data_IF_198813330580
#
_entry.id   IF_198813330580
#
_cell.length_a   1.000
_cell.length_b   1.000
_cell.length_c   1.000
_cell.angle_alpha   90.00
_cell.angle_beta   90.00
_cell.angle_gamma   90.00
#
_symmetry.space_group_name_H-M   'P 1'
#
loop_
_entity.id
_entity.type
_entity.pdbx_description
1 polymer ?
#
# COMPACT_ATOMS: atom_id res chain seq x y z
N UNK A 1 -22.14 22.34 -1.23
CA UNK A 1 -21.37 20.87 -2.49
C UNK A 1 -20.27 20.78 -1.69
N UNK A 2 -19.63 20.09 -1.70
CA UNK A 2 -17.99 20.25 -1.52
C UNK A 2 -17.63 19.53 -3.04
N UNK A 3 -16.51 20.72 -3.56
CA UNK A 3 -15.56 20.27 -4.42
C UNK A 3 -14.18 19.81 -4.49
N UNK A 4 -14.13 18.72 -4.77
CA UNK A 4 -12.80 18.05 -4.24
C UNK A 4 -11.76 18.20 -5.87
N UNK A 5 -10.20 18.88 -5.33
CA UNK A 5 -9.57 18.77 -6.50
C UNK A 5 -8.36 17.66 -6.39
N UNK A 6 -8.31 16.82 -7.05
CA UNK A 6 -6.49 16.29 -7.07
C UNK A 6 -5.36 16.74 -7.08
N UNK A 7 -4.56 16.70 -6.13
CA UNK A 7 -3.28 17.13 -5.94
C UNK A 7 -2.79 16.55 -7.13
N UNK A 8 -2.53 15.56 -7.60
CA UNK A 8 -1.73 14.90 -8.58
C UNK A 8 -2.59 14.42 -9.54
N UNK A 9 -1.76 14.24 -11.07
CA UNK A 9 -2.70 13.27 -12.29
C UNK A 9 -2.20 12.38 -12.13
N UNK A 10 -1.20 11.76 -11.22
CA UNK A 10 -0.47 10.35 -10.91
C UNK A 10 -0.80 9.65 -9.55
N UNK A 11 -0.50 8.53 -9.44
CA UNK A 11 -0.90 7.60 -8.34
C UNK A 11 0.45 8.25 -7.06
N UNK A 12 -0.06 8.33 -5.49
CA UNK A 12 1.13 8.70 -4.45
C UNK A 12 1.58 7.68 -4.47
N UNK A 13 1.88 6.45 -4.87
CA UNK A 13 2.45 5.70 -4.72
C UNK A 13 2.29 4.14 -6.19
N UNK A 14 3.01 4.12 -6.41
CA UNK A 14 2.72 2.80 -7.76
C UNK A 14 3.68 2.05 -7.15
N UNK A 15 3.26 -0.04 -7.82
CA UNK A 15 4.01 -0.61 -7.43
C UNK A 15 4.84 -0.93 -7.95
N UNK A 16 6.40 -1.18 -7.25
CA UNK A 16 7.22 -1.45 -7.51
C UNK A 16 7.85 -3.51 -8.22
N UNK A 17 8.30 -3.50 -9.30
CA UNK A 17 8.17 -4.73 -10.22
C UNK A 17 9.39 -5.54 -9.26
N UNK A 18 10.64 -5.26 -8.85
CA UNK A 18 11.40 -5.41 -7.92
C UNK A 18 11.41 -5.89 -6.63
N UNK A 19 10.24 -5.52 -6.42
CA UNK A 19 9.58 -6.09 -4.64
C UNK A 19 8.45 -7.01 -5.02
N UNK A 20 9.18 -8.16 -4.81
CA UNK A 20 8.61 -9.40 -4.80
C UNK A 20 6.86 -9.08 -4.41
N UNK A 21 6.82 -8.66 -2.96
CA UNK A 21 5.37 -8.56 -1.88
C UNK A 21 4.46 -7.52 -2.58
N UNK A 22 4.69 -6.52 -3.38
CA UNK A 22 4.55 -4.99 -4.05
C UNK A 22 4.36 -5.33 -5.21
N UNK A 23 4.46 -5.88 -6.09
CA UNK A 23 5.16 -5.90 -7.18
C UNK A 23 3.77 -5.78 -8.10
N UNK A 24 2.63 -6.38 -7.72
CA UNK A 24 1.37 -6.26 -8.55
C UNK A 24 0.59 -5.26 -8.46
N UNK A 25 0.33 -5.11 -7.13
CA UNK A 25 -0.49 -3.62 -6.60
C UNK A 25 -0.17 -3.07 -5.04
N UNK A 26 -0.71 -1.91 -5.01
CA UNK A 26 -0.23 -0.87 -3.94
C UNK A 26 -1.92 -0.22 -4.25
N UNK A 27 -2.58 -0.04 -3.29
CA UNK A 27 -3.94 -0.02 -3.15
C UNK A 27 -4.45 0.36 -1.22
N UNK A 28 -5.44 1.09 -0.92
CA UNK A 28 -6.41 0.67 0.04
C UNK A 28 -5.87 1.14 1.22
N UNK A 29 -5.08 2.27 1.11
CA UNK A 29 -4.32 2.97 2.41
C UNK A 29 -4.72 3.28 3.06
N UNK A 30 -4.91 3.27 4.60
CA UNK A 30 -4.77 3.83 5.72
C UNK A 30 -3.95 5.54 5.68
N UNK A 31 -4.21 6.47 6.18
CA UNK A 31 -3.48 7.51 5.78
C UNK A 31 -4.10 8.18 7.20
N UNK A 32 -2.86 8.85 8.02
CA UNK A 32 -2.79 9.78 9.33
C UNK A 32 -1.87 11.02 9.23
N UNK A 33 -2.07 12.55 9.67
CA UNK A 33 -1.01 12.81 9.64
C UNK A 33 -0.56 13.47 11.09
N UNK A 34 0.64 13.06 11.69
CA UNK A 34 1.13 12.83 12.59
C UNK A 34 2.88 13.49 12.72
N UNK A 35 2.98 14.43 13.69
CA UNK A 35 4.23 14.86 13.80
C UNK A 35 5.28 15.51 12.97
N UNK A 36 4.42 16.39 11.88
CA UNK A 36 4.49 17.05 10.80
C UNK A 36 5.28 16.17 9.56
N UNK A 37 4.44 14.62 9.67
CA UNK A 37 4.18 14.00 8.23
C UNK A 37 3.02 13.33 7.83
N UNK A 38 2.94 13.14 6.54
CA UNK A 38 1.77 11.82 6.05
C UNK A 38 2.13 10.80 5.99
N UNK A 39 1.52 9.63 7.03
CA UNK A 39 2.26 8.41 7.25
C UNK A 39 0.85 7.40 6.60
N UNK A 40 1.11 6.35 5.39
CA UNK A 40 0.41 5.75 5.11
C UNK A 40 0.91 4.23 5.23
N UNK A 41 -0.08 3.21 5.75
CA UNK A 41 -0.15 1.87 5.98
C UNK A 41 -0.73 1.11 4.71
N UNK A 42 -0.10 0.82 3.65
CA UNK A 42 -0.98 0.66 2.70
C UNK A 42 -0.72 -0.83 2.35
N UNK A 43 -2.14 -1.34 1.69
CA UNK A 43 -2.20 -2.73 1.78
C UNK A 43 -1.34 -3.25 -0.26
N UNK A 44 -0.41 -4.07 0.06
CA UNK A 44 0.40 -4.80 -1.23
C UNK A 44 -0.28 -6.09 -1.26
N UNK A 45 -0.10 -6.42 -2.88
CA UNK A 45 0.32 -7.71 -3.16
C UNK A 45 1.49 -8.48 -4.53
N UNK A 46 1.83 -9.58 -4.60
CA UNK A 46 3.00 -10.20 -4.82
C UNK A 46 1.68 -10.26 -6.29
N UNK A 47 1.01 -10.63 -6.75
CA UNK A 47 0.28 -11.02 -7.99
C UNK A 47 -1.00 -10.07 -8.11
N UNK A 48 -1.83 -10.21 -9.46
CA UNK A 48 -2.88 -9.59 -9.09
C UNK A 48 -4.07 -9.32 -7.98
N UNK A 49 -4.60 -8.54 -7.36
CA UNK A 49 -5.63 -9.09 -6.13
C UNK A 49 -7.20 -9.60 -7.07
N UNK A 50 -7.13 -10.50 -7.74
CA UNK A 50 -8.04 -11.57 -8.11
C UNK A 50 -8.08 -13.10 -7.72
N UNK A 51 -9.16 -13.84 -7.62
CA UNK A 51 -9.70 -15.03 -7.86
C UNK A 51 -8.63 -15.57 -9.05
N UNK A 52 -8.79 -15.07 -9.97
CA UNK A 52 -8.35 -15.12 -11.83
C UNK A 52 -7.10 -15.14 -11.99
N UNK A 53 -6.37 -14.25 -10.70
CA UNK A 53 -4.59 -14.56 -10.84
C UNK A 53 -3.83 -15.66 -10.20
N UNK A 54 -4.49 -16.10 -9.31
CA UNK A 54 -4.32 -17.16 -8.38
C UNK A 54 -3.84 -16.86 -6.60
N UNK A 55 -3.55 -17.34 -6.27
CA UNK A 55 -3.65 -17.04 -4.81
C UNK A 55 -2.49 -15.98 -4.39
N UNK A 56 -2.87 -14.73 -4.66
CA UNK A 56 -2.29 -13.45 -3.71
C UNK A 56 -1.83 -13.36 -2.06
N UNK A 57 -0.76 -12.72 -1.88
CA UNK A 57 -0.67 -12.79 -0.42
C UNK A 57 -0.79 -11.18 -0.17
N UNK A 58 -1.73 -10.62 0.40
CA UNK A 58 -1.62 -9.21 0.99
C UNK A 58 -0.35 -9.31 1.98
N UNK A 59 0.02 -7.38 1.93
CA UNK A 59 1.03 -7.64 3.28
C UNK A 59 0.81 -5.96 3.25
N UNK A 60 1.12 -5.54 4.95
CA UNK A 60 1.06 -3.93 5.17
C UNK A 60 2.48 -3.53 4.61
N UNK A 61 2.50 -2.32 4.15
CA UNK A 61 3.47 -1.55 3.50
C UNK A 61 3.56 -0.46 4.34
N UNK A 62 4.84 0.51 4.79
CA UNK A 62 4.40 1.63 5.39
C UNK A 62 5.45 2.73 4.53
N UNK A 63 4.74 4.19 4.07
CA UNK A 63 5.26 5.08 3.41
C UNK A 63 4.93 6.55 4.40
N UNK A 64 6.09 7.60 4.08
CA UNK A 64 5.61 8.89 5.01
C UNK A 64 6.06 9.91 3.51
N UNK A 65 5.18 10.89 3.77
CA UNK A 65 5.47 12.12 2.80
C UNK A 65 5.57 13.24 3.57
N UNK A 66 6.45 14.59 3.37
CA UNK A 66 6.08 15.36 3.81
C UNK A 66 5.05 16.42 3.06
N UNK A 67 4.52 16.34 1.55
CA UNK A 67 3.94 16.91 0.94
C UNK A 67 2.39 15.94 0.38
N UNK A 68 2.19 15.24 1.03
CA UNK A 68 1.24 14.19 0.78
C UNK A 68 1.22 13.89 -0.81
N UNK A 69 2.49 13.57 -1.26
CA UNK A 69 2.35 13.47 -3.03
C UNK A 69 3.14 12.63 -3.46
N UNK A 70 4.63 13.02 -2.85
CA UNK A 70 5.88 12.08 -2.59
C UNK A 70 5.77 11.74 -1.72
N UNK A 71 6.06 10.63 -1.74
CA UNK A 71 6.56 9.28 -0.52
C UNK A 71 7.43 8.93 -0.81
N UNK A 72 8.11 8.49 1.04
CA UNK A 72 9.40 7.61 0.71
C UNK A 72 8.79 6.40 1.35
N UNK A 73 9.35 4.93 1.19
CA UNK A 73 8.33 4.21 1.77
C UNK A 73 9.72 2.92 1.74
N UNK A 74 9.56 2.14 2.98
CA UNK A 74 9.96 1.13 3.68
C UNK A 74 10.36 0.18 2.25
N UNK A 75 11.10 -0.74 1.93
CA UNK A 75 11.47 -1.80 1.28
C UNK A 75 11.08 -3.14 1.57
N UNK A 76 10.50 -3.08 2.96
CA UNK A 76 9.71 -4.64 3.60
C UNK A 76 8.71 -3.95 4.14
N UNK A 77 7.61 -5.13 3.65
CA UNK A 77 6.53 -4.72 4.62
C UNK A 77 6.45 -4.91 6.22
N UNK A 78 5.94 -3.87 6.45
CA UNK A 78 5.73 -3.84 8.28
C UNK A 78 4.93 -4.77 9.19
N UNK A 79 3.90 -5.73 8.06
CA UNK A 79 3.12 -6.35 8.42
C UNK A 79 2.80 -7.63 7.90
N UNK A 80 3.44 -8.62 7.82
CA UNK A 80 2.62 -9.89 7.12
C UNK A 80 1.86 -11.08 7.79
N UNK A 81 1.53 -12.16 7.45
CA UNK A 81 0.45 -12.82 8.12
C UNK A 81 1.64 -14.14 8.78
N UNK A 82 1.12 -13.92 9.98
CA UNK A 82 1.69 -14.88 10.92
C UNK A 82 1.51 -16.41 11.31
N UNK A 83 -0.51 -16.26 11.29
CA UNK A 83 -1.46 -17.56 11.37
C UNK A 83 -1.86 -17.68 9.85
N UNK A 84 -2.33 -19.63 10.02
CA UNK A 84 -3.06 -19.85 9.47
C UNK A 84 -4.46 -19.35 8.82
N UNK A 85 -5.26 -18.59 9.70
CA UNK A 85 -6.03 -17.87 9.64
C UNK A 85 -6.12 -16.47 8.59
N UNK A 86 -4.64 -16.22 8.38
CA UNK A 86 -4.25 -15.00 7.49
C UNK A 86 -3.56 -15.40 6.33
N UNK A 87 -3.70 -16.73 6.08
CA UNK A 87 -2.86 -17.37 4.40
C UNK A 87 -3.37 -16.91 3.02
N UNK A 88 -4.24 -15.79 3.46
CA UNK A 88 -4.27 -14.68 1.77
C UNK A 88 -3.55 -13.30 2.66
N UNK A 89 -2.98 -13.55 3.75
CA UNK A 89 -2.35 -11.75 3.80
C UNK A 89 -3.35 -11.20 5.07
N UNK A 90 -2.47 -10.16 5.25
CA UNK A 90 -3.63 -8.79 6.58
C UNK A 90 -3.86 -8.22 5.30
N UNK A 91 -4.85 -7.89 5.38
CA UNK A 91 -5.90 -6.16 4.78
C UNK A 91 -6.79 -5.89 5.38
N UNK A 92 -6.48 -4.26 4.87
CA UNK A 92 -7.38 -3.13 5.22
C UNK A 92 -7.43 -3.41 7.53
#
# INVERSE_FOLDING_TARGET
MIKLKRLSDKPVLMPKAENEWERAAVFNTAAIYDNGLFHLIYRATDIGPHAKYGKYTSRLGYAVSKDGINFMRLDKPVMSNETEQELRGLED
#
